data_IF_356088850304
#
_entry.id   IF_356088850304
#
_cell.length_a   1.000
_cell.length_b   1.000
_cell.length_c   1.000
_cell.angle_alpha   90.00
_cell.angle_beta   90.00
_cell.angle_gamma   90.00
#
_symmetry.space_group_name_H-M   'P 1'
#
loop_
_entity.id
_entity.type
_entity.pdbx_description
1 polymer ?
#
# COMPACT_ATOMS: atom_id res chain seq x y z
N UNK A 1 -6.65 4.50 11.67
CA UNK A 1 -7.25 3.16 11.13
C UNK A 1 -5.69 2.33 11.27
N UNK A 2 -5.42 1.02 11.39
CA UNK A 2 -4.03 0.46 10.69
C UNK A 2 -4.65 -0.97 10.04
N UNK A 3 -4.01 -0.63 8.95
CA UNK A 3 -3.53 -1.89 8.00
C UNK A 3 -2.97 -3.06 7.93
N UNK A 4 -3.14 -4.40 8.38
CA UNK A 4 -2.36 -5.52 8.52
C UNK A 4 -2.24 -6.17 7.27
N UNK A 5 -1.20 -6.76 6.76
CA UNK A 5 -1.00 -7.63 5.16
C UNK A 5 -0.18 -8.71 6.02
N UNK A 6 -0.55 -9.84 4.80
CA UNK A 6 -0.20 -11.12 5.48
C UNK A 6 1.02 -11.59 4.68
N UNK A 7 1.00 -11.54 3.28
CA UNK A 7 2.23 -12.06 2.43
C UNK A 7 2.63 -10.72 2.11
N UNK A 8 3.98 -10.77 2.23
CA UNK A 8 5.08 -9.69 1.83
C UNK A 8 5.15 -8.94 0.45
N UNK A 9 4.40 -10.58 -0.38
CA UNK A 9 4.28 -9.79 -1.86
C UNK A 9 3.08 -8.46 -2.00
N UNK A 10 3.27 -7.18 -1.91
CA UNK A 10 2.15 -6.29 -1.40
C UNK A 10 1.10 -6.12 -3.18
N UNK A 11 2.21 -6.53 -3.87
CA UNK A 11 1.19 -6.88 -5.11
C UNK A 11 0.16 -7.84 -5.38
N UNK A 12 -0.21 -8.67 -4.30
CA UNK A 12 -1.13 -10.21 -4.48
C UNK A 12 -1.39 -10.27 -2.65
N UNK A 13 -1.68 -9.44 -2.10
CA UNK A 13 -2.24 -9.44 -0.80
C UNK A 13 -3.57 -8.75 -0.64
N UNK A 14 -4.02 -8.94 0.98
CA UNK A 14 -5.07 -8.63 1.26
C UNK A 14 -4.83 -7.34 2.57
N UNK A 15 -5.23 -6.29 2.50
CA UNK A 15 -5.08 -5.33 3.86
C UNK A 15 -6.03 -5.39 4.42
N UNK A 16 -6.09 -5.91 5.61
CA UNK A 16 -6.96 -6.42 7.04
C UNK A 16 -6.91 -4.77 8.09
N UNK A 17 -7.91 -4.15 8.92
CA UNK A 17 -7.69 -3.55 9.59
C UNK A 17 -7.80 -4.27 11.01
N UNK A 18 -7.56 -3.62 12.03
CA UNK A 18 -7.24 -3.87 13.20
C UNK A 18 -8.31 -4.87 13.78
N UNK A 19 -9.29 -5.07 13.34
CA UNK A 19 -10.09 -6.03 13.43
C UNK A 19 -9.95 -7.60 12.61
N UNK A 20 -9.05 -7.48 11.87
CA UNK A 20 -8.72 -8.61 11.04
C UNK A 20 -9.49 -8.55 9.35
N UNK A 21 -10.69 -7.71 9.77
CA UNK A 21 -11.30 -7.24 8.94
C UNK A 21 -10.78 -6.86 7.21
N UNK A 22 -11.07 -7.87 6.16
CA UNK A 22 -10.74 -7.10 4.85
C UNK A 22 -11.15 -6.15 4.29
N UNK A 23 -10.19 -5.59 4.20
CA UNK A 23 -10.53 -3.11 3.55
C UNK A 23 -10.05 -3.54 2.39
N UNK A 24 -8.87 -3.68 1.63
CA UNK A 24 -8.62 -3.73 0.45
C UNK A 24 -7.99 -5.31 0.03
N UNK A 25 -7.78 -5.13 -1.57
CA UNK A 25 -6.88 -6.42 -2.16
C UNK A 25 -5.98 -5.94 -3.26
N UNK A 26 -4.95 -6.08 -3.17
CA UNK A 26 -4.16 -6.13 -4.41
C UNK A 26 -4.29 -7.17 -5.26
N UNK A 27 -3.97 -6.74 -6.23
CA UNK A 27 -3.96 -8.30 -7.29
C UNK A 27 -3.18 -7.74 -8.57
N UNK A 28 -2.14 -8.72 -8.94
CA UNK A 28 -1.73 -8.49 -10.20
C UNK A 28 -1.69 -9.50 -11.16
N UNK A 29 -2.35 -8.97 -12.01
CA UNK A 29 -2.74 -9.74 -13.43
C UNK A 29 -1.25 -10.01 -14.04
N UNK A 30 -0.28 -11.35 -14.40
CA UNK A 30 0.86 -11.49 -15.35
C UNK A 30 2.02 -11.59 -14.86
N UNK A 31 2.50 -12.84 -15.00
CA UNK A 31 4.00 -14.00 -14.79
C UNK A 31 4.96 -12.96 -14.48
N UNK A 32 5.62 -13.14 -13.31
CA UNK A 32 7.31 -12.73 -13.13
C UNK A 32 8.39 -12.18 -14.33
N UNK A 33 8.05 -13.27 -15.25
CA UNK A 33 8.61 -14.06 -16.82
C UNK A 33 8.35 -13.10 -18.02
N UNK A 34 7.12 -12.43 -18.12
CA UNK A 34 5.86 -12.56 -19.35
C UNK A 34 6.51 -10.84 -19.39
N UNK A 35 6.93 -10.67 -21.06
CA UNK A 35 6.60 -9.76 -21.29
C UNK A 35 5.50 -8.32 -22.03
N UNK A 36 4.50 -8.94 -21.21
CA UNK A 36 3.28 -7.76 -21.34
C UNK A 36 3.29 -7.02 -20.20
N UNK A 37 2.75 -5.78 -20.37
CA UNK A 37 2.61 -4.84 -19.21
C UNK A 37 1.74 -5.65 -17.94
N UNK A 38 2.33 -5.86 -17.02
CA UNK A 38 1.73 -6.03 -15.27
C UNK A 38 0.79 -4.66 -15.02
N UNK A 39 -0.41 -5.25 -14.43
CA UNK A 39 -1.32 -4.02 -14.04
C UNK A 39 -1.90 -4.53 -12.50
N UNK A 40 -1.55 -4.34 -11.48
CA UNK A 40 -1.90 -4.13 -9.95
C UNK A 40 -3.11 -3.55 -10.27
N UNK A 41 -4.34 -3.80 -9.72
CA UNK A 41 -5.50 -3.93 -9.23
C UNK A 41 -5.51 -3.23 -7.52
N UNK A 42 -6.31 -2.78 -7.62
CA UNK A 42 -6.63 -2.38 -6.16
C UNK A 42 -8.09 -2.35 -5.98
N UNK A 43 -8.62 -3.01 -4.91
CA UNK A 43 -9.83 -3.49 -5.23
C UNK A 43 -10.26 -3.01 -3.59
N UNK A 44 -11.41 -2.15 -3.06
CA UNK A 44 -11.80 -2.02 -2.34
C UNK A 44 -12.97 -2.66 -1.95
N UNK A 45 -13.01 -3.55 -0.33
CA UNK A 45 -14.03 -4.86 -0.25
C UNK A 45 -15.14 -4.06 0.33
N UNK A 46 -16.12 -3.96 -0.20
CA UNK A 46 -17.47 -3.41 -0.19
C UNK A 46 -18.24 -4.14 0.56
N UNK A 47 -19.75 -4.26 1.33
CA UNK A 47 -20.40 -4.73 1.73
C UNK A 47 -20.27 -6.11 2.74
N UNK A 48 -20.67 -7.06 3.25
CA UNK A 48 -20.73 -8.06 4.08
C UNK A 48 -21.26 -7.75 5.48
N UNK A 49 -21.87 -8.39 6.08
CA UNK A 49 -22.63 -8.34 7.22
C UNK A 49 -21.76 -8.00 7.84
N UNK A 50 -21.62 -7.40 9.18
CA UNK A 50 -20.66 -7.11 9.91
C UNK A 50 -20.17 -8.33 11.16
N UNK A 51 -21.23 -8.57 11.46
CA UNK A 51 -21.33 -9.79 12.25
C UNK A 51 -20.67 -11.50 11.34
N UNK A 52 -20.43 -11.33 9.78
CA UNK A 52 -19.94 -12.49 9.49
C UNK A 52 -18.58 -12.42 9.27
N UNK A 53 -17.71 -11.45 9.71
CA UNK A 53 -16.78 -11.21 10.40
C UNK A 53 -16.54 -11.65 11.61
N UNK A 54 -16.16 -13.19 12.26
CA UNK A 54 -16.29 -13.39 13.78
C UNK A 54 -14.82 -12.39 14.29
N UNK A 55 -14.79 -11.73 14.87
CA UNK A 55 -13.54 -11.22 15.91
C UNK A 55 -12.48 -11.70 15.08
N UNK A 56 -11.48 -11.73 14.41
CA UNK A 56 -10.58 -12.68 13.41
C UNK A 56 -9.77 -11.93 14.54
N UNK A 57 -9.02 -12.83 15.10
CA UNK A 57 -7.72 -13.10 16.16
C UNK A 57 -7.04 -11.81 15.32
N UNK A 58 -6.30 -11.13 15.31
CA UNK A 58 -5.15 -10.21 14.27
C UNK A 58 -3.75 -11.43 13.62
N UNK A 59 -3.71 -10.91 12.55
CA UNK A 59 -3.13 -11.62 11.55
C UNK A 59 -2.30 -12.26 12.48
N UNK A 60 -2.18 -13.89 12.26
CA UNK A 60 -1.37 -14.61 13.12
C UNK A 60 -0.74 -15.42 12.57
N UNK A 61 -1.25 -15.50 11.66
CA UNK A 61 -0.40 -16.71 9.73
C UNK A 61 -0.29 -16.21 8.74
N UNK A 62 0.52 -16.98 7.77
CA UNK A 62 0.83 -16.61 6.56
C UNK A 62 -0.43 -17.43 5.69
N UNK A 63 -1.20 -17.95 6.08
CA UNK A 63 -1.95 -18.88 5.52
C UNK A 63 -3.65 -18.51 5.48
N UNK A 64 -3.51 -16.87 6.03
CA UNK A 64 -4.63 -16.70 6.46
C UNK A 64 -5.39 -16.29 4.70
N UNK A 65 -5.60 -17.22 4.18
CA UNK A 65 -6.14 -17.25 3.08
C UNK A 65 -7.41 -16.41 2.32
N UNK A 66 -6.90 -15.81 1.27
CA UNK A 66 -8.11 -14.65 0.70
C UNK A 66 -9.55 -15.53 0.21
N UNK A 67 -9.15 -16.75 0.80
CA UNK A 67 -10.72 -17.35 0.74
C UNK A 67 -11.63 -17.13 1.19
N UNK A 68 -11.37 -16.62 2.82
CA UNK A 68 -13.09 -15.84 3.41
C UNK A 68 -13.42 -14.73 2.44
N UNK A 69 -12.46 -13.89 1.75
CA UNK A 69 -13.32 -12.82 0.72
C UNK A 69 -14.30 -13.53 -0.26
N UNK A 70 -13.90 -15.06 -0.50
CA UNK A 70 -14.66 -15.55 -1.95
C UNK A 70 -15.88 -16.24 -1.01
N UNK A 71 -15.63 -17.33 0.11
CA UNK A 71 -16.33 -17.88 1.12
C UNK A 71 -17.79 -17.06 1.39
N UNK A 72 -17.41 -15.93 1.78
CA UNK A 72 -18.57 -14.95 2.48
C UNK A 72 -19.09 -13.66 1.33
N UNK A 73 -18.49 -14.23 0.07
CA UNK A 73 -19.38 -13.66 -0.97
C UNK A 73 -18.88 -12.07 -1.18
N UNK A 74 -17.94 -11.48 -0.58
CA UNK A 74 -17.91 -10.05 -0.12
C UNK A 74 -17.14 -9.54 -1.53
N UNK A 75 -18.00 -8.18 -2.23
CA UNK A 75 -17.96 -7.47 -3.18
C UNK A 75 -16.68 -6.81 -3.11
N UNK A 76 -15.97 -6.85 -4.47
CA UNK A 76 -14.70 -6.24 -4.72
C UNK A 76 -15.12 -4.91 -5.40
N UNK A 77 -14.83 -3.90 -5.05
CA UNK A 77 -15.42 -2.54 -5.79
C UNK A 77 -13.36 -2.35 -6.51
N UNK A 78 -12.84 -2.26 -7.65
CA UNK A 78 -11.94 -2.00 -8.64
C UNK A 78 -11.86 -0.60 -8.03
N UNK A 79 -10.94 0.74 -7.16
CA UNK A 79 -10.66 1.40 -7.12
C UNK A 79 -9.85 2.48 -7.96
N UNK A 80 -8.81 1.52 -8.03
CA UNK A 80 -7.43 2.03 -8.80
C UNK A 80 -6.72 1.14 -9.21
N UNK A 81 -5.61 1.37 -10.59
CA UNK A 81 -4.71 -0.03 -11.04
C UNK A 81 -3.14 0.89 -11.26
N UNK A 82 -2.60 0.13 -11.02
CA UNK A 82 -1.10 0.58 -11.46
C UNK A 82 -1.05 -0.09 -12.46
N UNK A 83 -0.68 0.32 -13.92
CA UNK A 83 0.53 -0.62 -14.48
C UNK A 83 1.52 -0.18 -15.29
N UNK A 84 2.39 -1.42 -14.47
CA UNK A 84 3.89 -1.19 -14.50
C UNK A 84 4.23 -1.44 -15.90
N UNK A 85 4.80 -0.69 -16.09
CA UNK A 85 5.92 -0.47 -17.32
C UNK A 85 7.68 -0.89 -16.83
N UNK A 86 8.28 -1.52 -18.03
CA UNK A 86 9.44 -1.74 -17.32
C UNK A 86 10.51 -0.53 -17.68
N UNK A 87 10.10 -0.24 -19.37
CA UNK A 87 11.00 0.30 -20.08
C UNK A 87 9.92 1.51 -20.09
N UNK A 88 9.25 1.73 -20.05
CA UNK A 88 8.19 3.22 -19.70
C UNK A 88 8.14 3.67 -18.84
N UNK A 89 7.45 5.36 -18.46
CA UNK A 89 6.83 5.20 -17.50
C UNK A 89 5.73 4.14 -16.86
N UNK A 90 5.28 3.81 -15.56
CA UNK A 90 4.20 3.51 -15.11
C UNK A 90 2.70 4.26 -14.81
N UNK A 91 1.57 3.99 -15.04
CA UNK A 91 0.70 4.71 -15.18
C UNK A 91 -0.41 4.52 -13.71
N UNK A 92 -0.99 5.48 -13.54
CA UNK A 92 -1.94 5.02 -12.15
C UNK A 92 -3.52 5.18 -12.86
N UNK A 93 -3.77 4.51 -12.60
CA UNK A 93 -5.67 4.86 -13.48
C UNK A 93 -6.63 5.05 -12.57
N UNK A 94 -7.00 5.71 -11.83
CA UNK A 94 -7.97 5.86 -10.67
C UNK A 94 -9.30 7.14 -11.07
N UNK A 95 -10.48 7.04 -10.32
CA UNK A 95 -11.26 7.78 -10.50
C UNK A 95 -11.74 8.65 -12.13
N UNK A 96 -11.58 7.58 -12.78
CA UNK A 96 -11.68 7.73 -14.72
C UNK A 96 -10.86 8.26 -14.92
N UNK A 97 -9.78 8.85 -14.37
CA UNK A 97 -8.30 9.50 -15.03
C UNK A 97 -7.43 8.42 -15.54
N UNK A 98 -6.22 8.63 -16.36
CA UNK A 98 -5.31 7.88 -16.57
C UNK A 98 -4.37 8.99 -16.69
N UNK A 99 -2.92 8.66 -15.70
CA UNK A 99 -1.93 9.78 -14.85
C UNK A 99 -0.75 8.86 -15.11
N UNK A 100 0.32 9.64 -15.71
CA UNK A 100 1.94 9.15 -15.72
C UNK A 100 1.93 9.34 -14.41
N UNK A 101 3.00 8.31 -14.08
CA UNK A 101 3.48 8.50 -12.33
C UNK A 101 4.21 9.81 -11.73
N UNK A 102 5.08 10.15 -13.30
CA UNK A 102 5.82 11.32 -12.81
C UNK A 102 5.33 12.58 -13.31
N UNK A 103 4.08 12.55 -13.69
CA UNK A 103 2.79 14.00 -13.94
C UNK A 103 2.09 14.06 -12.77
N UNK A 104 2.14 13.17 -11.65
CA UNK A 104 1.39 12.94 -10.76
C UNK A 104 2.64 13.21 -9.39
N UNK A 105 3.75 13.15 -9.39
CA UNK A 105 4.86 12.78 -8.50
C UNK A 105 5.86 14.03 -9.02
N UNK A 106 6.28 15.22 -8.39
CA UNK A 106 7.23 15.75 -8.36
C UNK A 106 8.27 14.90 -7.41
N UNK A 107 8.96 14.22 -8.09
CA UNK A 107 10.18 13.58 -6.84
C UNK A 107 11.46 14.46 -7.02
N UNK A 108 12.13 14.42 -5.61
CA UNK A 108 13.15 14.62 -5.73
C UNK A 108 13.83 13.91 -4.65
N UNK A 109 15.29 14.10 -5.41
CA UNK A 109 16.42 12.89 -5.22
C UNK A 109 17.45 13.75 -4.03
N UNK A 110 17.79 13.67 -2.82
CA UNK A 110 18.62 13.93 -1.63
C UNK A 110 19.09 13.03 -1.60
N UNK A 111 20.19 13.42 -0.91
CA UNK A 111 21.87 12.16 -0.35
C UNK A 111 21.76 11.07 0.18
N UNK A 112 20.64 11.00 0.86
CA UNK A 112 19.96 9.86 1.89
C UNK A 112 18.41 9.37 1.71
N UNK A 113 17.52 10.15 0.74
CA UNK A 113 16.21 9.35 0.79
C UNK A 113 15.93 9.86 -0.88
N UNK A 114 15.03 9.15 -0.92
CA UNK A 114 14.20 9.30 -2.22
C UNK A 114 12.73 10.07 -1.81
N UNK A 115 12.38 11.25 -2.39
CA UNK A 115 10.91 11.39 -1.55
C UNK A 115 10.32 11.55 -3.24
N UNK A 116 8.64 11.26 -3.03
CA UNK A 116 7.76 11.42 -3.93
C UNK A 116 6.91 12.63 -3.34
N UNK A 117 6.54 13.35 -3.87
CA UNK A 117 5.26 14.09 -3.67
C UNK A 117 4.38 14.76 -4.52
N UNK A 118 2.78 14.14 -4.23
CA UNK A 118 1.89 14.31 -4.65
C UNK A 118 0.48 15.18 -4.34
N UNK A 119 -0.04 15.71 -5.11
CA UNK A 119 -1.24 16.57 -4.39
C UNK A 119 -2.53 15.81 -4.40
N UNK A 120 -3.34 15.60 -3.39
CA UNK A 120 -4.11 13.97 -3.25
C UNK A 120 -5.48 14.98 -3.89
N UNK A 121 -6.70 14.43 -3.84
CA UNK A 121 -8.13 14.80 -4.22
C UNK A 121 -8.71 16.11 -3.26
N UNK A 122 -7.58 15.48 -1.82
CA UNK A 122 -8.71 16.96 -0.91
C UNK A 122 -7.92 18.31 -0.80
N UNK A 123 -6.71 18.41 -1.93
CA UNK A 123 -6.12 19.53 -2.23
C UNK A 123 -4.62 19.43 -1.77
N UNK A 124 -4.87 18.74 -0.62
CA UNK A 124 -3.30 18.61 0.01
C UNK A 124 -2.18 17.82 0.03
N UNK A 125 -1.19 18.47 -0.16
CA UNK A 125 0.07 17.94 -0.49
C UNK A 125 0.84 16.97 0.10
N UNK A 126 1.47 15.83 0.15
CA UNK A 126 1.89 14.48 0.58
C UNK A 126 3.09 14.17 0.05
N UNK A 127 4.19 14.16 1.09
CA UNK A 127 5.25 12.97 0.39
C UNK A 127 5.45 11.94 1.00
N UNK A 128 5.62 11.03 0.17
CA UNK A 128 6.47 9.78 0.35
C UNK A 128 7.38 9.94 0.40
N UNK A 129 8.18 9.19 1.60
CA UNK A 129 10.27 9.64 2.25
C UNK A 129 10.32 7.79 2.18
N UNK A 130 11.03 7.39 0.94
CA UNK A 130 11.61 6.02 0.78
C UNK A 130 12.86 5.90 1.63
N UNK A 131 13.17 4.83 2.38
CA UNK A 131 14.52 4.60 2.90
C UNK A 131 14.54 2.97 3.02
N UNK A 132 15.39 2.68 3.41
CA UNK A 132 16.39 1.27 3.99
C UNK A 132 14.69 0.59 4.25
N UNK A 133 14.32 1.53 5.37
CA UNK A 133 13.07 0.88 6.22
C UNK A 133 11.37 1.54 4.86
N UNK A 134 10.44 0.40 5.52
CA UNK A 134 9.00 0.89 4.71
C UNK A 134 8.76 2.41 4.64
N UNK A 135 7.96 2.75 3.75
CA UNK A 135 7.90 4.29 3.37
C UNK A 135 7.31 4.92 4.13
N UNK A 136 6.84 5.71 4.70
CA UNK A 136 6.13 7.07 5.56
C UNK A 136 5.52 8.14 4.18
N UNK A 137 4.48 8.36 4.81
CA UNK A 137 3.83 9.66 4.32
C UNK A 137 4.77 11.15 5.32
N UNK A 138 4.34 11.93 5.01
CA UNK A 138 4.49 13.39 5.54
C UNK A 138 3.31 14.28 4.83
N UNK A 139 2.81 14.97 5.66
CA UNK A 139 1.93 16.15 4.85
C UNK A 139 2.98 17.51 4.88
N UNK A 140 2.25 17.85 3.23
CA UNK A 140 3.16 19.13 3.14
C UNK A 140 4.13 18.73 2.02
N UNK A 141 4.35 19.88 1.66
CA UNK A 141 5.99 19.40 0.58
C UNK A 141 7.03 18.83 1.28
N UNK A 142 7.84 18.23 0.74
CA UNK A 142 9.14 17.93 0.98
C UNK A 142 9.59 19.32 1.90
N UNK A 143 10.40 18.72 3.09
CA UNK A 143 11.17 19.60 3.86
C UNK A 143 10.35 20.80 4.57
N UNK A 144 8.98 20.45 4.63
CA UNK A 144 7.89 20.75 5.56
C UNK A 144 8.51 20.86 7.54
N UNK A 145 8.40 21.64 7.98
CA UNK A 145 8.98 22.00 9.34
C UNK A 145 7.98 22.00 10.28
N UNK A 146 7.76 21.60 11.89
CA UNK A 146 8.16 19.84 11.34
C UNK A 146 7.50 19.21 10.42
N UNK A 147 8.21 17.81 10.21
CA UNK A 147 7.48 16.82 9.13
C UNK A 147 6.39 16.20 10.86
N UNK A 148 5.00 16.67 9.78
CA UNK A 148 3.77 15.77 10.36
C UNK A 148 3.96 14.29 9.64
N UNK A 149 4.24 13.29 10.39
CA UNK A 149 3.73 11.89 9.31
C UNK A 149 2.12 11.57 9.80
N UNK A 150 1.67 11.15 9.13
CA UNK A 150 0.58 10.52 8.45
C UNK A 150 -0.32 9.22 8.19
N UNK A 151 0.90 8.55 7.81
CA UNK A 151 1.05 7.29 7.55
C UNK A 151 2.39 6.44 8.01
N UNK A 152 2.33 5.65 8.04
CA UNK A 152 3.51 4.95 8.79
C UNK A 152 3.52 3.70 8.32
N UNK A 153 4.52 2.98 7.86
CA UNK A 153 4.91 1.65 7.35
C UNK A 153 5.73 1.11 8.36
N UNK A 154 5.37 -0.77 8.72
CA UNK A 154 6.24 -1.39 9.27
C UNK A 154 6.55 -2.53 8.69
N UNK A 155 7.28 -3.11 8.22
CA UNK A 155 7.52 -4.22 8.18
C UNK A 155 7.38 -5.27 8.45
N UNK A 156 7.86 -6.92 8.24
CA UNK A 156 7.77 -7.74 8.66
C UNK A 156 8.80 -8.15 9.86
N UNK A 157 8.63 -8.39 10.69
CA UNK A 157 9.87 -9.13 11.93
C UNK A 157 9.84 -10.24 12.60
N UNK A 158 10.98 -10.90 12.19
CA UNK A 158 10.48 -12.39 12.76
C UNK A 158 10.94 -12.33 14.51
N UNK A 159 10.95 -10.84 14.96
CA UNK A 159 11.46 -11.22 16.56
C UNK A 159 12.58 -12.36 16.99
N UNK A 160 14.02 -12.17 15.56
CA UNK A 160 14.99 -13.35 15.61
C UNK A 160 16.11 -12.37 16.72
N UNK A 161 15.95 -10.84 16.48
CA UNK A 161 16.89 -10.28 17.58
C UNK A 161 16.55 -10.13 19.00
N UNK A 162 17.05 -10.18 19.94
CA UNK A 162 16.90 -10.31 21.26
C UNK A 162 16.16 -9.20 21.83
N UNK A 163 14.86 -9.10 22.31
CA UNK A 163 13.93 -7.98 22.60
C UNK A 163 13.16 -7.45 21.38
N UNK A 164 12.81 -7.95 20.21
CA UNK A 164 12.12 -8.05 19.56
C UNK A 164 11.08 -8.91 19.31
N UNK A 165 9.98 -8.32 19.48
CA UNK A 165 8.56 -9.16 19.31
C UNK A 165 8.43 -9.35 17.73
N UNK A 166 7.99 -10.94 17.32
CA UNK A 166 7.60 -11.04 15.59
C UNK A 166 6.06 -9.79 15.45
N UNK A 167 6.37 -9.86 14.15
CA UNK A 167 4.77 -8.49 13.69
C UNK A 167 5.05 -8.74 12.35
N UNK A 168 3.87 -8.86 12.11
CA UNK A 168 3.20 -8.73 10.58
C UNK A 168 3.98 -7.26 10.20
N UNK A 169 3.99 -7.44 9.01
CA UNK A 169 3.68 -6.09 8.15
C UNK A 169 2.04 -5.34 8.32
N UNK A 170 2.10 -3.77 9.00
CA UNK A 170 1.39 -3.21 9.00
C UNK A 170 1.37 -1.61 8.47
N UNK A 171 0.31 -0.97 8.06
CA UNK A 171 0.14 0.15 7.49
C UNK A 171 -0.60 1.51 8.32
N UNK A 172 -0.23 2.33 9.30
CA UNK A 172 -1.23 2.87 10.12
C UNK A 172 -1.05 4.06 9.42
N UNK A 173 -2.79 4.20 9.15
CA UNK A 173 -3.51 5.89 8.54
C UNK A 173 -3.76 6.59 9.49
N UNK A 174 -3.65 7.77 9.47
CA UNK A 174 -3.97 9.32 10.50
C UNK A 174 -5.64 9.30 10.09
N UNK A 175 -6.65 9.51 11.07
CA UNK A 175 -7.99 9.82 10.61
C UNK A 175 -7.94 10.71 9.24
N UNK A 176 -7.63 11.68 9.53
CA UNK A 176 -7.68 12.60 8.33
C UNK A 176 -7.31 12.56 7.12
N UNK A 177 -6.84 11.25 6.66
CA UNK A 177 -6.25 10.99 5.36
C UNK A 177 -7.42 9.38 4.95
N UNK A 178 -8.65 9.24 5.57
CA UNK A 178 -9.62 8.43 5.35
C UNK A 178 -10.01 8.85 4.18
N UNK A 179 -10.66 9.92 4.06
CA UNK A 179 -11.16 10.44 2.75
C UNK A 179 -10.17 10.33 1.16
N UNK A 180 -9.11 9.64 1.32
CA UNK A 180 -8.44 9.65 0.21
C UNK A 180 -7.44 8.50 0.31
N UNK A 181 -8.20 7.96 0.79
CA UNK A 181 -7.63 6.66 1.21
C UNK A 181 -6.87 5.09 0.21
N UNK A 182 -7.78 5.58 -0.89
CA UNK A 182 -7.81 4.83 -1.58
C UNK A 182 -6.30 5.47 -2.86
N UNK A 183 -6.44 6.70 -2.93
CA UNK A 183 -4.76 7.25 -3.67
C UNK A 183 -3.82 6.73 -2.57
N UNK A 184 -3.74 6.51 -1.24
CA UNK A 184 -2.87 6.50 -0.09
C UNK A 184 -2.80 4.92 -0.41
N UNK A 185 -3.41 4.09 -0.61
CA UNK A 185 -2.97 2.77 -0.79
C UNK A 185 -2.40 2.48 -2.23
N UNK A 186 -3.29 3.09 -3.70
CA UNK A 186 -2.57 3.18 -4.82
C UNK A 186 -0.91 3.76 -4.54
N UNK A 187 -0.64 4.93 -4.36
CA UNK A 187 0.56 5.67 -4.09
C UNK A 187 1.69 4.81 -2.99
N UNK A 188 1.38 4.15 -2.04
CA UNK A 188 1.65 3.32 -0.73
C UNK A 188 2.23 1.96 -1.93
N UNK A 189 1.57 0.94 -3.00
CA UNK A 189 1.85 -0.29 -3.09
C UNK A 189 2.80 0.81 -4.23
N UNK A 190 2.46 1.45 -4.76
CA UNK A 190 3.73 1.92 -5.72
C UNK A 190 4.74 2.45 -4.96
N UNK A 191 4.94 3.12 -4.41
CA UNK A 191 6.32 3.50 -3.19
C UNK A 191 7.50 2.40 -3.40
N UNK A 192 6.48 1.64 -2.06
CA UNK A 192 7.20 0.09 -1.44
C UNK A 192 7.88 -0.45 -2.64
N UNK A 193 6.76 -1.05 -3.74
CA UNK A 193 7.68 -1.44 -5.02
C UNK A 193 8.97 -0.73 -5.39
N UNK A 194 8.93 0.24 -5.59
CA UNK A 194 10.03 0.90 -6.34
C UNK A 194 11.21 1.17 -4.85
N UNK A 195 10.97 1.07 -3.49
CA UNK A 195 11.63 1.24 -2.80
C UNK A 195 12.61 -0.32 -2.75
N UNK A 196 11.67 -1.35 -2.93
CA UNK A 196 12.06 -2.89 -2.59
C UNK A 196 13.14 -3.02 -4.21
N UNK A 197 12.99 -2.63 -5.35
CA UNK A 197 13.61 -2.55 -6.21
C UNK A 197 14.77 -1.87 -6.12
N UNK A 198 14.93 -0.14 -5.43
CA UNK A 198 16.10 0.28 -5.44
C UNK A 198 17.40 -0.18 -4.16
N UNK A 199 16.42 -0.87 -3.25
CA UNK A 199 17.24 -1.64 -2.51
C UNK A 199 17.52 -3.04 -2.62
N UNK A 200 17.91 -3.59 -3.18
CA UNK A 200 17.11 -5.21 -3.70
C UNK A 200 16.99 -5.79 -2.69
N UNK A 201 15.40 -5.47 -2.00
CA UNK A 201 14.74 -6.00 -0.73
C UNK A 201 13.65 -7.22 -1.52
N UNK A 202 14.10 -8.48 -1.62
CA UNK A 202 13.17 -9.46 -1.85
C UNK A 202 12.21 -9.00 -0.79
N UNK A 203 10.64 -9.43 -1.71
CA UNK A 203 9.53 -9.50 -0.48
C UNK A 203 9.07 -10.71 -0.47
#
# INVERSE_FOLDING_TARGET
>A
MELHFVRPDLLNTVFRDEHGRPRYRTETNGTAFGFSERTTTISRIVGGDPSLYPDTERVTADDKSDTDIFINGLEEQPVSQIVWRRVAQSIFKYDGKEVKVKDLFQSQTGVKAKKHTFTASNGQMYTWVATAHPCWLEKGPSGTTPPVKIVEGKGRSHGIRPGKEAHYPWLKVSEECLPILDEILMTFVWAERRRAEDYNDEY
#
